data_IF_618575788974
#
_entry.id   IF_618575788974
#
_cell.length_a   1.000
_cell.length_b   1.000
_cell.length_c   1.000
_cell.angle_alpha   90.00
_cell.angle_beta   90.00
_cell.angle_gamma   90.00
#
_symmetry.space_group_name_H-M   'P 1'
#
loop_
_entity.id
_entity.type
_entity.pdbx_description
1 polymer ?
#
# COMPACT_ATOMS: atom_id res chain seq x y z
N UNK A 1 -33.87 -52.60 -5.88
CA UNK A 1 -34.11 -51.08 -6.92
C UNK A 1 -33.00 -50.43 -6.09
N UNK A 2 -31.85 -49.97 -6.10
CA UNK A 2 -31.23 -49.15 -5.35
C UNK A 2 -31.02 -47.85 -6.38
N UNK A 3 -30.85 -46.61 -6.16
CA UNK A 3 -31.54 -45.68 -6.88
C UNK A 3 -29.81 -44.87 -5.61
N UNK A 4 -28.66 -44.82 -6.56
CA UNK A 4 -27.58 -43.64 -6.33
C UNK A 4 -27.71 -42.82 -6.70
N UNK A 5 -28.13 -41.59 -5.87
CA UNK A 5 -27.87 -40.11 -6.20
C UNK A 5 -26.50 -39.49 -6.68
N UNK A 6 -25.69 -39.13 -7.44
CA UNK A 6 -24.26 -38.74 -7.37
C UNK A 6 -24.41 -37.22 -7.26
N UNK A 7 -23.79 -36.52 -6.17
CA UNK A 7 -24.26 -34.98 -6.19
C UNK A 7 -22.69 -34.82 -7.29
N UNK A 8 -23.28 -33.87 -8.38
CA UNK A 8 -22.46 -33.09 -8.66
C UNK A 8 -21.44 -32.36 -7.80
N UNK A 9 -20.24 -32.15 -7.57
CA UNK A 9 -19.81 -31.35 -6.78
C UNK A 9 -19.48 -29.92 -8.00
N UNK A 10 -20.25 -28.66 -8.01
CA UNK A 10 -19.81 -27.68 -8.68
C UNK A 10 -19.01 -26.73 -8.17
N UNK A 11 -17.49 -26.97 -9.15
CA UNK A 11 -16.20 -26.34 -8.80
C UNK A 11 -16.75 -24.41 -9.50
N UNK A 12 -16.63 -23.58 -8.62
CA UNK A 12 -16.99 -22.39 -9.22
C UNK A 12 -15.41 -22.27 -9.60
N UNK A 13 -15.47 -21.90 -10.57
CA UNK A 13 -13.92 -20.99 -11.51
C UNK A 13 -14.56 -19.41 -11.40
N UNK A 14 -13.81 -19.07 -10.37
CA UNK A 14 -13.43 -17.74 -9.98
C UNK A 14 -12.90 -17.24 -11.26
N UNK A 15 -13.99 -16.47 -12.01
CA UNK A 15 -13.33 -15.89 -13.44
C UNK A 15 -12.32 -14.59 -12.70
N UNK A 16 -11.53 -14.21 -12.92
CA UNK A 16 -10.45 -13.43 -13.11
C UNK A 16 -10.75 -12.20 -13.82
N UNK A 17 -11.65 -11.07 -13.53
CA UNK A 17 -12.15 -10.16 -14.17
C UNK A 17 -10.97 -9.28 -14.32
N UNK A 18 -10.95 -9.10 -15.73
CA UNK A 18 -9.61 -8.65 -16.56
C UNK A 18 -9.88 -7.40 -16.36
N UNK A 19 -9.16 -6.89 -14.91
CA UNK A 19 -8.45 -5.19 -15.00
C UNK A 19 -7.67 -4.92 -16.10
N UNK A 20 -8.03 -3.98 -16.52
CA UNK A 20 -7.26 -3.24 -17.77
C UNK A 20 -6.74 -1.82 -16.92
N UNK A 21 -5.76 -2.14 -16.27
CA UNK A 21 -4.79 -0.78 -16.23
C UNK A 21 -4.59 0.10 -17.20
N UNK A 22 -5.39 1.15 -17.29
CA UNK A 22 -5.01 2.30 -18.12
C UNK A 22 -3.88 3.05 -17.70
N UNK A 23 -2.77 3.18 -17.74
CA UNK A 23 -1.59 3.77 -18.39
C UNK A 23 -2.14 4.77 -17.72
N UNK A 24 -3.13 5.76 -16.92
CA UNK A 24 -3.63 7.29 -17.10
C UNK A 24 -2.03 8.18 -16.79
N UNK A 25 -1.55 8.27 -17.61
CA UNK A 25 -0.34 9.63 -17.62
C UNK A 25 0.40 8.73 -17.25
N UNK A 26 2.02 8.64 -17.87
CA UNK A 26 2.91 8.11 -17.55
C UNK A 26 3.68 9.11 -16.29
N UNK A 27 2.73 8.80 -15.04
CA UNK A 27 3.71 8.87 -13.81
C UNK A 27 5.29 8.13 -13.67
N UNK A 28 6.26 9.17 -14.26
CA UNK A 28 7.73 8.69 -14.69
C UNK A 28 8.20 8.63 -12.85
N UNK A 29 8.81 7.87 -12.70
CA UNK A 29 9.37 8.09 -10.99
C UNK A 29 10.12 9.13 -10.76
N UNK A 30 10.59 9.85 -11.66
CA UNK A 30 11.01 11.27 -11.16
C UNK A 30 9.41 11.86 -10.72
N UNK A 31 8.41 12.05 -11.77
CA UNK A 31 7.26 12.64 -11.35
C UNK A 31 6.99 12.44 -9.87
N UNK A 32 6.98 11.43 -9.66
CA UNK A 32 6.20 10.37 -8.29
C UNK A 32 7.41 10.84 -7.21
N UNK A 33 9.19 10.84 -7.10
CA UNK A 33 9.99 11.29 -6.30
C UNK A 33 9.66 12.74 -6.01
N UNK A 34 8.92 13.78 -6.96
CA UNK A 34 9.11 15.61 -6.91
C UNK A 34 7.57 15.42 -6.26
N UNK A 35 6.86 14.30 -6.18
CA UNK A 35 5.53 14.65 -5.50
C UNK A 35 5.84 14.64 -3.97
N UNK A 36 6.58 13.08 -3.66
CA UNK A 36 6.75 12.91 -2.31
C UNK A 36 8.11 14.19 -1.96
N UNK A 37 8.68 14.64 -2.47
CA UNK A 37 9.54 15.42 -1.66
C UNK A 37 8.57 17.16 -1.66
N UNK A 38 8.09 17.44 -2.54
CA UNK A 38 6.66 18.60 -2.30
C UNK A 38 5.92 18.25 -1.23
N UNK A 39 5.82 16.74 -1.00
CA UNK A 39 4.52 16.66 -0.16
C UNK A 39 5.57 16.50 1.48
N UNK A 40 7.10 16.68 1.44
CA UNK A 40 8.17 16.82 2.73
C UNK A 40 7.81 14.97 3.59
N UNK A 41 7.34 14.10 2.46
CA UNK A 41 7.63 12.66 2.95
C UNK A 41 8.93 12.19 3.35
N UNK A 42 9.68 12.56 2.64
CA UNK A 42 10.74 11.41 2.92
C UNK A 42 11.71 12.13 3.68
N UNK A 43 11.78 13.31 4.13
CA UNK A 43 12.06 14.27 5.12
C UNK A 43 11.52 13.49 6.82
N UNK A 44 10.17 14.14 6.63
CA UNK A 44 9.06 13.49 7.68
C UNK A 44 9.09 12.15 7.89
N UNK A 45 9.05 11.02 7.19
CA UNK A 45 9.55 9.82 7.45
C UNK A 45 11.27 9.00 7.40
N UNK A 46 11.87 10.03 7.70
CA UNK A 46 13.66 9.86 7.89
C UNK A 46 14.08 9.00 6.43
N UNK A 47 13.27 8.90 5.37
CA UNK A 47 14.01 8.04 4.59
C UNK A 47 14.48 8.35 3.05
N UNK A 48 15.60 7.67 2.41
CA UNK A 48 16.12 7.76 1.40
C UNK A 48 15.40 7.35 0.59
N UNK A 49 14.21 8.39 -0.81
CA UNK A 49 13.28 7.72 -1.67
C UNK A 49 14.23 8.49 -2.92
N UNK A 50 14.73 7.72 -4.00
CA UNK A 50 15.03 6.83 -5.12
C UNK A 50 14.28 6.32 -6.30
N UNK A 51 12.87 6.37 -6.17
CA UNK A 51 12.31 5.21 -6.96
C UNK A 51 12.59 4.86 -8.29
N UNK A 52 12.43 3.14 -8.12
CA UNK A 52 12.98 2.62 -9.60
C UNK A 52 11.60 2.43 -10.33
N UNK A 53 10.76 2.06 -9.93
CA UNK A 53 9.28 1.26 -10.00
C UNK A 53 8.03 2.53 -9.57
N UNK A 54 7.20 2.26 -9.99
CA UNK A 54 5.70 2.85 -10.06
C UNK A 54 5.07 2.32 -9.49
N UNK A 55 4.51 2.57 -8.44
CA UNK A 55 3.61 1.38 -7.16
C UNK A 55 2.32 2.51 -7.44
N UNK A 56 1.10 1.76 -7.98
CA UNK A 56 0.23 1.58 -8.83
C UNK A 56 -0.95 1.46 -7.44
N UNK A 57 -1.93 2.15 -7.00
CA UNK A 57 -3.09 2.15 -5.81
C UNK A 57 -4.22 2.36 -6.18
N UNK A 58 -5.17 1.15 -5.78
CA UNK A 58 -6.33 1.82 -6.16
C UNK A 58 -7.61 0.89 -5.17
N UNK A 59 -8.70 1.44 -4.86
CA UNK A 59 -9.32 1.34 -4.52
C UNK A 59 -10.91 0.33 -5.01
N UNK A 60 -11.33 -0.76 -5.35
CA UNK A 60 -12.80 -1.24 -5.86
C UNK A 60 -13.49 -0.66 -4.79
N UNK A 61 -14.72 -0.04 -5.33
CA UNK A 61 -16.00 0.49 -4.48
C UNK A 61 -17.44 -0.25 -4.57
N UNK A 62 -18.03 -0.42 -3.52
CA UNK A 62 -19.17 -1.37 -4.11
C UNK A 62 -20.01 -1.44 -4.83
N UNK A 63 -19.89 -0.64 -5.92
CA UNK A 63 -20.78 -0.02 -7.22
C UNK A 63 -20.14 -0.27 -8.45
N UNK A 64 -18.96 -1.28 -8.19
CA UNK A 64 -18.04 -1.48 -9.06
C UNK A 64 -17.02 -0.54 -9.68
N UNK A 65 -17.09 0.46 -9.17
CA UNK A 65 -15.82 1.49 -9.94
C UNK A 65 -14.59 1.33 -9.03
N UNK A 66 -13.69 1.67 -9.59
CA UNK A 66 -12.54 1.83 -9.08
C UNK A 66 -11.66 3.30 -8.86
N UNK A 67 -11.56 3.75 -7.61
CA UNK A 67 -10.45 4.85 -7.24
C UNK A 67 -9.14 4.81 -7.66
N UNK A 68 -8.50 4.96 -8.51
CA UNK A 68 -6.93 5.08 -9.15
C UNK A 68 -6.34 6.16 -8.02
N UNK A 69 -5.51 5.80 -7.47
CA UNK A 69 -4.41 6.95 -6.82
C UNK A 69 -3.22 7.79 -7.81
N UNK A 70 -2.85 8.62 -7.46
CA UNK A 70 -2.24 9.11 -8.18
C UNK A 70 -1.18 9.47 -6.66
N UNK A 71 -0.13 10.02 -6.77
CA UNK A 71 0.12 11.17 -5.62
C UNK A 71 -0.30 12.39 -5.10
N UNK A 72 -0.63 12.26 -4.19
CA UNK A 72 -1.13 13.64 -3.48
C UNK A 72 -3.03 13.54 -4.04
N UNK A 73 -3.80 12.59 -4.63
CA UNK A 73 -5.40 12.45 -4.82
C UNK A 73 -5.64 12.82 -2.93
N UNK A 74 -6.72 13.55 -3.20
CA UNK A 74 -7.80 13.59 -2.11
C UNK A 74 -8.83 12.55 -2.19
N UNK A 75 -9.09 12.14 -1.10
CA UNK A 75 -9.53 10.74 -1.26
C UNK A 75 -10.82 10.84 -0.33
N UNK A 76 -12.18 10.80 -0.46
CA UNK A 76 -13.11 10.52 0.57
C UNK A 76 -13.16 9.41 1.57
N UNK A 77 -13.05 9.60 3.02
CA UNK A 77 -12.88 8.52 3.84
C UNK A 77 -13.58 7.02 3.54
N UNK A 78 -14.59 7.13 3.03
CA UNK A 78 -16.03 6.16 2.94
C UNK A 78 -15.12 5.36 1.56
N UNK A 79 -14.47 5.64 0.75
CA UNK A 79 -13.59 5.32 -0.30
C UNK A 79 -12.89 4.36 -0.30
N UNK A 80 -11.82 4.63 1.06
CA UNK A 80 -10.74 3.68 1.68
C UNK A 80 -11.45 2.96 2.47
N UNK A 81 -12.40 2.31 2.65
CA UNK A 81 -13.01 1.13 3.59
C UNK A 81 -12.31 -0.31 2.80
N UNK A 82 -12.21 -0.90 2.18
CA UNK A 82 -11.56 -1.93 1.96
C UNK A 82 -9.98 -2.17 1.56
N UNK A 83 -9.55 -2.50 1.88
CA UNK A 83 -7.71 -2.61 1.58
C UNK A 83 -7.65 -2.44 0.06
N UNK A 84 -6.83 -1.58 -0.16
CA UNK A 84 -6.33 -1.63 -1.99
C UNK A 84 -6.08 -2.80 -2.39
N UNK A 85 -5.92 -2.83 -3.99
CA UNK A 85 -5.26 -3.27 -4.87
C UNK A 85 -4.03 -2.63 -5.25
N UNK A 86 -2.93 -3.32 -5.32
CA UNK A 86 -1.96 -2.88 -5.94
C UNK A 86 -0.88 -3.22 -7.05
N UNK A 87 -0.14 -2.67 -7.72
CA UNK A 87 0.40 -3.31 -8.64
C UNK A 87 1.93 -2.44 -8.89
N UNK A 88 3.12 -3.14 -9.15
CA UNK A 88 4.62 -2.57 -9.30
C UNK A 88 5.04 -2.28 -11.27
N UNK A 89 5.12 -1.39 -11.47
CA UNK A 89 5.28 -0.92 -12.89
C UNK A 89 6.56 -0.67 -13.00
N UNK A 90 7.64 -1.52 -13.72
CA UNK A 90 8.91 -1.07 -13.75
C UNK A 90 9.26 -0.48 -15.36
N UNK A 91 9.73 0.67 -15.24
CA UNK A 91 9.68 1.80 -16.09
C UNK A 91 11.12 1.68 -17.01
N UNK A 92 12.26 0.97 -16.53
CA UNK A 92 13.52 0.52 -16.94
C UNK A 92 13.93 -0.86 -16.83
N UNK A 93 15.29 -0.88 -17.30
CA UNK A 93 15.40 -2.17 -17.28
C UNK A 93 16.51 -2.38 -16.19
N UNK A 94 16.27 -1.30 -15.26
CA UNK A 94 17.12 -1.78 -14.12
C UNK A 94 16.10 -2.18 -13.29
N UNK A 95 14.89 -1.61 -12.74
CA UNK A 95 13.31 -1.90 -12.57
C UNK A 95 13.18 -3.40 -12.82
N UNK A 96 13.06 -4.01 -14.21
CA UNK A 96 12.91 -5.14 -14.98
C UNK A 96 14.09 -6.22 -13.90
N UNK A 97 15.24 -5.71 -13.60
CA UNK A 97 15.84 -6.94 -13.33
C UNK A 97 15.42 -7.27 -11.11
N UNK A 98 14.94 -6.17 -11.17
CA UNK A 98 14.17 -5.88 -9.29
C UNK A 98 12.62 -6.81 -9.73
N UNK A 99 12.27 -6.72 -11.13
CA UNK A 99 10.74 -7.75 -10.90
C UNK A 99 10.95 -8.87 -10.63
N UNK A 100 12.34 -9.51 -10.96
CA UNK A 100 12.64 -11.17 -10.91
C UNK A 100 13.41 -11.68 -9.65
N UNK A 101 13.69 -10.34 -8.71
CA UNK A 101 14.67 -10.65 -7.95
C UNK A 101 14.29 -10.76 -6.30
N UNK A 102 12.82 -11.17 -6.18
CA UNK A 102 11.88 -12.03 -4.83
C UNK A 102 10.75 -11.06 -5.47
N UNK A 103 9.91 -11.44 -3.47
CA UNK A 103 9.13 -10.76 -3.66
C UNK A 103 9.27 -8.79 -2.62
N UNK A 104 7.68 -8.32 -2.47
CA UNK A 104 8.21 -7.40 -1.87
C UNK A 104 7.57 -7.10 -0.86
N UNK A 105 7.88 -5.74 -0.13
CA UNK A 105 6.82 -5.83 1.49
C UNK A 105 6.29 -4.30 1.02
N UNK A 106 5.18 -4.09 1.46
CA UNK A 106 4.33 -2.75 1.22
C UNK A 106 4.09 -2.70 2.75
N UNK A 107 3.97 -1.68 3.12
CA UNK A 107 3.57 -0.66 4.44
C UNK A 107 3.17 0.91 3.87
N UNK A 108 1.78 1.06 4.73
CA UNK A 108 1.03 1.82 4.77
C UNK A 108 1.38 3.06 6.31
N UNK A 109 1.47 3.84 6.15
CA UNK A 109 1.80 4.67 6.89
C UNK A 109 1.04 6.37 6.87
N UNK A 110 0.68 6.76 8.16
CA UNK A 110 0.08 8.02 8.49
C UNK A 110 1.34 8.77 8.97
N UNK A 111 2.03 9.74 8.54
CA UNK A 111 2.79 10.91 9.55
C UNK A 111 2.45 11.94 10.16
N UNK A 112 1.35 12.02 9.89
CA UNK A 112 0.63 13.27 10.20
C UNK A 112 -0.39 13.03 11.67
N UNK A 113 -0.39 11.98 12.06
CA UNK A 113 -1.00 11.83 13.53
C UNK A 113 -0.31 12.31 14.97
N UNK A 114 -1.58 13.21 15.65
CA UNK A 114 -3.08 13.20 15.58
C UNK A 114 -3.48 14.55 14.27
N UNK A 115 -2.35 15.23 14.38
CA UNK A 115 -2.93 16.50 12.97
C UNK A 115 -1.64 16.83 12.50
N UNK A 116 -1.35 16.89 11.10
CA UNK A 116 -0.41 17.44 10.77
C UNK A 116 0.47 18.31 11.17
N UNK A 117 -0.26 19.35 11.95
CA UNK A 117 0.65 20.45 13.00
C UNK A 117 0.92 20.04 13.92
N UNK A 118 0.65 18.99 14.59
CA UNK A 118 0.54 17.94 16.18
C UNK A 118 1.09 16.78 15.63
N UNK A 119 2.08 16.50 15.15
CA UNK A 119 2.33 15.35 15.03
C UNK A 119 2.84 14.25 16.12
N UNK A 120 2.25 14.26 17.31
CA UNK A 120 2.78 13.75 18.75
C UNK A 120 2.77 12.52 18.78
N UNK A 121 1.98 11.86 18.09
CA UNK A 121 1.19 9.91 17.76
C UNK A 121 1.97 9.39 16.11
N UNK A 122 2.69 10.70 15.46
CA UNK A 122 3.52 10.01 14.59
C UNK A 122 4.64 9.35 14.24
N UNK A 123 4.50 8.68 13.58
CA UNK A 123 3.94 8.01 12.82
C UNK A 123 3.21 6.70 12.31
N UNK A 124 2.07 6.65 12.24
CA UNK A 124 0.79 5.19 12.13
C UNK A 124 1.03 4.39 11.59
N UNK A 125 1.20 3.38 12.22
CA UNK A 125 1.11 2.06 11.15
C UNK A 125 -0.24 1.54 10.63
N UNK A 126 -0.61 1.34 9.37
CA UNK A 126 -2.05 1.18 9.09
C UNK A 126 -2.17 -0.03 8.30
N UNK A 127 -0.57 -0.12 7.58
CA UNK A 127 -0.55 -1.92 6.98
C UNK A 127 0.98 -1.95 6.52
N UNK A 128 1.26 -3.89 6.88
CA UNK A 128 2.56 -4.20 6.47
C UNK A 128 1.95 -5.39 6.28
N UNK A 129 2.49 -5.69 5.08
CA UNK A 129 2.46 -7.01 4.12
C UNK A 129 3.58 -7.11 3.51
N UNK A 130 4.02 -8.63 3.62
CA UNK A 130 5.37 -9.28 2.68
C UNK A 130 4.30 -10.04 1.81
N UNK A 131 5.71 -11.03 0.98
CA UNK A 131 5.07 -11.98 0.19
C UNK A 131 4.30 -11.66 -0.98
N UNK A 132 4.51 -10.27 -1.43
CA UNK A 132 4.05 -10.02 -2.77
C UNK A 132 4.69 -10.35 -4.04
N UNK A 133 4.31 -11.22 -5.04
CA UNK A 133 4.52 -11.45 -6.12
C UNK A 133 3.84 -10.72 -6.66
N UNK A 134 4.59 -10.01 -8.32
CA UNK A 134 3.76 -9.61 -8.62
C UNK A 134 3.67 -10.53 -9.84
N UNK A 135 2.45 -10.60 -10.78
CA UNK A 135 1.76 -11.31 -11.68
C UNK A 135 2.35 -10.91 -13.03
N UNK A 136 2.41 -11.41 -13.92
CA UNK A 136 2.75 -10.94 -15.48
C UNK A 136 2.78 -9.51 -15.72
N UNK A 137 1.03 -9.18 -15.43
CA UNK A 137 1.09 -7.65 -15.63
C UNK A 137 1.18 -6.70 -14.06
N UNK A 138 1.73 -7.06 -13.09
CA UNK A 138 2.71 -6.16 -11.95
C UNK A 138 1.56 -6.15 -11.12
N UNK A 139 0.77 -6.56 -10.83
CA UNK A 139 -0.65 -6.78 -9.81
C UNK A 139 0.18 -7.51 -9.14
N UNK A 140 0.26 -7.17 -7.43
CA UNK A 140 0.80 -7.64 -6.18
C UNK A 140 -0.41 -8.76 -5.36
N UNK A 141 -0.22 -9.79 -5.58
CA UNK A 141 -1.20 -10.72 -4.92
C UNK A 141 -0.14 -11.15 -3.05
N UNK A 142 -0.70 -11.04 -2.63
CA UNK A 142 -0.14 -11.22 -1.08
C UNK A 142 -0.10 -13.26 -1.03
N UNK A 143 1.09 -13.90 -0.72
CA UNK A 143 0.91 -15.46 -0.27
C UNK A 143 0.39 -15.48 0.79
N UNK A 144 0.63 -14.61 2.05
CA UNK A 144 0.82 -14.95 2.85
C UNK A 144 -0.05 -14.36 3.93
N UNK A 145 -0.20 -14.23 5.24
CA UNK A 145 -1.02 -12.52 5.85
C UNK A 145 -0.24 -11.67 6.09
N UNK A 146 -0.65 -10.03 6.33
CA UNK A 146 -0.21 -9.38 6.50
C UNK A 146 0.20 -9.45 8.30
N UNK A 147 1.57 -8.22 8.31
CA UNK A 147 2.16 -8.55 9.54
C UNK A 147 1.50 -7.40 10.64
N UNK A 148 1.24 -6.51 9.59
CA UNK A 148 -0.29 -6.03 10.00
C UNK A 148 -1.43 -5.70 9.20
N UNK A 149 -2.75 -6.08 9.15
CA UNK A 149 -3.81 -6.10 8.82
C UNK A 149 -4.19 -4.65 8.23
N UNK A 150 -4.61 -4.45 7.24
CA UNK A 150 -4.81 -3.13 6.45
C UNK A 150 -5.92 -2.31 7.69
N UNK A 151 -5.81 -1.04 8.14
CA UNK A 151 -6.90 -0.17 9.04
C UNK A 151 -6.91 1.18 8.01
N UNK A 152 -8.28 1.00 7.96
CA UNK A 152 -9.00 2.11 7.25
C UNK A 152 -8.38 3.51 7.43
N UNK A 153 -8.05 4.68 6.74
CA UNK A 153 -7.88 5.96 6.99
C UNK A 153 -9.13 6.65 7.87
N UNK A 154 -8.74 6.86 9.18
CA UNK A 154 -9.62 7.68 10.12
C UNK A 154 -8.67 8.82 10.66
N UNK A 155 -8.59 10.28 10.23
CA UNK A 155 -8.21 11.38 10.65
C UNK A 155 -9.35 12.17 11.53
N UNK A 156 -8.90 12.71 12.87
CA UNK A 156 -10.01 12.94 13.84
C UNK A 156 -10.53 14.09 12.90
N UNK A 157 -11.79 14.37 13.55
CA UNK A 157 -13.15 15.49 12.63
C UNK A 157 -12.40 16.61 12.38
N UNK A 158 -11.56 17.22 13.48
CA UNK A 158 -11.53 18.29 13.41
C UNK A 158 -9.62 18.69 13.31
N UNK A 159 -9.34 17.35 12.54
CA UNK A 159 -7.78 17.58 12.01
C UNK A 159 -8.06 18.12 9.98
N UNK A 160 -7.29 18.72 9.95
CA UNK A 160 -7.05 18.93 8.30
C UNK A 160 -6.62 17.84 7.52
N UNK A 161 -6.31 17.21 5.81
CA UNK A 161 -6.32 16.14 5.77
C UNK A 161 -4.73 15.53 5.92
N UNK A 162 -4.53 13.95 6.41
CA UNK A 162 -3.71 13.34 6.88
C UNK A 162 -2.97 12.68 5.38
N UNK A 163 -2.03 12.88 5.37
CA UNK A 163 -1.26 11.39 4.01
C UNK A 163 -0.88 10.76 4.82
N UNK A 164 -1.81 9.58 3.71
CA UNK A 164 -1.30 8.03 3.94
C UNK A 164 -0.68 7.91 3.24
N UNK A 165 0.95 7.38 3.25
CA UNK A 165 1.92 6.90 2.57
C UNK A 165 1.80 5.68 2.17
N UNK A 166 1.89 4.68 1.20
CA UNK A 166 2.42 3.73 0.48
C UNK A 166 3.99 3.41 0.26
N UNK A 167 4.38 2.62 0.51
CA UNK A 167 6.15 2.46 0.08
C UNK A 167 6.25 0.69 -0.42
N UNK A 168 6.64 0.39 -0.96
CA UNK A 168 7.11 -0.23 -1.65
C UNK A 168 8.92 -0.84 -1.08
N UNK A 169 9.36 -1.98 -1.07
CA UNK A 169 10.46 -1.94 -0.63
C UNK A 169 10.94 -3.49 -1.12
N UNK A 170 11.99 -3.83 -1.50
CA UNK A 170 12.34 -5.54 -1.88
C UNK A 170 12.30 -6.02 -0.94
N UNK A 171 11.66 -7.57 -0.29
CA UNK A 171 11.62 -7.88 0.29
C UNK A 171 13.27 -8.87 1.12
N UNK A 172 13.97 -8.87 2.06
CA UNK A 172 14.39 -9.28 2.96
C UNK A 172 14.85 -10.56 3.13
N UNK A 173 15.43 -11.28 3.78
CA UNK A 173 15.27 -12.60 4.31
C UNK A 173 14.92 -12.20 6.10
N UNK A 174 15.72 -11.26 6.37
CA UNK A 174 15.80 -10.53 7.60
C UNK A 174 14.35 -10.15 8.06
N UNK A 175 13.42 -9.61 7.08
CA UNK A 175 12.10 -9.26 7.01
C UNK A 175 11.41 -10.29 7.10
N UNK A 176 11.59 -11.89 6.39
CA UNK A 176 10.98 -12.91 6.69
C UNK A 176 10.55 -13.07 7.68
N UNK A 177 11.64 -13.41 8.48
CA UNK A 177 11.78 -13.35 9.65
C UNK A 177 11.93 -12.82 11.03
N UNK A 178 11.20 -11.21 10.74
CA UNK A 178 11.06 -9.97 11.38
C UNK A 178 9.74 -10.75 12.72
N UNK A 179 10.77 -10.26 14.06
CA UNK A 179 9.42 -10.05 15.26
C UNK A 179 9.25 -8.65 15.66
N UNK A 180 10.07 -7.70 15.08
CA UNK A 180 10.12 -6.36 15.84
C UNK A 180 8.52 -5.79 15.74
N UNK A 181 7.48 -5.71 14.62
CA UNK A 181 5.84 -5.43 14.65
C UNK A 181 5.48 -7.34 14.60
N UNK A 182 4.55 -7.11 15.69
CA UNK A 182 3.27 -8.18 15.61
C UNK A 182 1.96 -7.68 16.15
N UNK A 183 1.10 -8.67 16.35
CA UNK A 183 0.39 -8.47 16.98
C UNK A 183 -0.11 -7.68 18.26
N UNK A 184 0.88 -7.50 18.95
CA UNK A 184 0.95 -6.62 20.31
C UNK A 184 1.03 -5.16 20.19
N UNK A 185 1.97 -4.72 19.21
CA UNK A 185 3.07 -4.05 18.83
C UNK A 185 1.84 -2.48 18.58
N UNK A 186 1.96 -1.43 19.12
CA UNK A 186 1.32 -0.11 18.98
C UNK A 186 1.86 -0.23 17.77
N UNK A 187 0.62 0.23 16.92
CA UNK A 187 0.62 1.11 15.36
C UNK A 187 0.81 2.68 15.31
N UNK A 188 0.73 3.67 16.81
CA UNK A 188 1.39 4.92 16.92
C UNK A 188 3.05 4.53 17.08
N UNK A 189 3.64 5.74 17.01
CA UNK A 189 5.44 5.99 16.79
C UNK A 189 5.91 4.89 15.95
N UNK A 190 5.81 4.21 15.07
CA UNK A 190 6.09 3.82 14.04
C UNK A 190 7.40 4.34 13.07
N UNK A 191 8.34 3.73 13.09
CA UNK A 191 9.21 4.33 12.91
C UNK A 191 9.85 3.58 11.51
N UNK A 192 9.54 4.13 10.45
CA UNK A 192 9.89 2.98 9.13
C UNK A 192 10.90 3.23 8.82
N UNK A 193 11.83 3.84 8.44
CA UNK A 193 13.81 3.85 8.19
C UNK A 193 14.09 3.25 9.13
N UNK A 194 13.68 3.32 11.30
CA UNK A 194 14.30 2.46 11.97
C UNK A 194 13.60 0.60 11.54
N UNK A 195 13.15 0.72 11.08
CA UNK A 195 12.31 -0.77 10.88
C UNK A 195 12.60 -1.48 9.35
N UNK A 196 12.80 -0.53 8.70
CA UNK A 196 13.64 -0.85 7.41
C UNK A 196 15.13 -1.52 7.49
N UNK A 197 15.85 -0.40 8.31
CA UNK A 197 17.10 -0.89 9.03
C UNK A 197 17.50 -1.90 9.52
N UNK A 198 16.73 -2.12 10.66
CA UNK A 198 16.66 -3.45 11.48
C UNK A 198 16.00 -4.40 10.65
N UNK A 199 15.40 -4.66 9.73
CA UNK A 199 14.76 -5.65 8.75
C UNK A 199 15.29 -5.30 7.38
N UNK A 200 16.16 -4.81 7.35
CA UNK A 200 17.35 -5.15 5.94
C UNK A 200 16.51 -4.47 4.64
N UNK A 201 15.38 -4.35 5.00
CA UNK A 201 14.69 -3.53 3.32
C UNK A 201 15.26 -2.59 3.04
N UNK A 202 16.21 -2.03 3.34
CA UNK A 202 17.05 -0.45 2.59
C UNK A 202 16.02 0.31 2.38
N UNK A 203 15.71 0.87 1.12
CA UNK A 203 14.93 1.92 0.84
C UNK A 203 14.45 1.73 -0.34
N UNK A 204 13.15 2.12 -0.25
CA UNK A 204 11.99 2.06 -0.54
C UNK A 204 12.25 2.08 -2.30
N UNK A 205 11.89 1.38 -3.07
CA UNK A 205 11.72 1.17 -4.61
C UNK A 205 10.82 2.25 -5.47
N UNK A 206 9.45 2.22 -4.71
CA UNK A 206 8.31 2.48 -5.17
C UNK A 206 7.65 3.30 -4.05
N UNK A 207 6.59 4.10 -4.07
CA UNK A 207 5.46 4.30 -3.28
C UNK A 207 4.27 5.78 -4.28
N UNK A 208 3.69 5.54 -3.65
CA UNK A 208 1.80 6.62 -4.07
C UNK A 208 1.85 7.04 -3.07
N UNK A 209 1.45 8.29 -2.51
CA UNK A 209 0.44 8.73 -1.36
C UNK A 209 -1.02 9.29 -1.73
N UNK A 210 -1.96 8.91 -0.89
CA UNK A 210 -3.43 10.30 -1.04
C UNK A 210 -3.73 11.17 0.65
N UNK A 211 -4.23 11.77 0.26
CA UNK A 211 -4.65 12.64 1.64
C UNK A 211 -6.29 12.29 1.69
N UNK A 212 -6.74 12.12 2.75
CA UNK A 212 -7.76 11.94 3.57
C UNK A 212 -8.23 12.65 4.45
N UNK A 213 -9.46 13.27 4.31
CA UNK A 213 -9.99 14.20 4.90
C UNK A 213 -11.13 14.02 5.32
N UNK A 214 -11.40 14.53 6.91
CA UNK A 214 -12.37 14.05 7.94
C UNK A 214 -13.89 14.63 7.60
N UNK A 215 -13.59 15.63 6.69
CA UNK A 215 -14.85 16.46 6.53
C UNK A 215 -15.85 15.87 4.84
N UNK A 216 -14.79 15.15 4.55
CA UNK A 216 -15.95 14.63 3.06
C UNK A 216 -16.32 12.66 3.40
N UNK A 217 -16.74 12.66 4.88
CA UNK A 217 -17.31 11.60 5.03
C UNK A 217 -18.53 12.05 5.23
N UNK A 218 -20.07 12.09 4.45
CA UNK A 218 -21.34 12.23 4.56
C UNK A 218 -22.02 11.43 5.50
N UNK A 219 -21.15 10.68 6.53
CA UNK A 219 -21.90 9.85 7.47
C UNK A 219 -21.37 10.44 8.62
N UNK A 220 -20.71 11.31 8.66
CA UNK A 220 -20.11 12.04 10.03
C UNK A 220 -20.94 13.02 11.28
#
# INVERSE_FOLDING_TARGET
>A
MLFTSSLFALVAAATASRISFSLHGIANTRAVQRAFEAANIPEDLAITFNPTAILDVSYLQTDGSTVHLHPGLNVPRNQTASAPEMALHFTDSKGASARTSGSFVVIMIDPDAPTPQNRSLSSVNHFIGGDFYPSDHGVLANSTAAVTEYRQPRPPQESAAHRYVFLAFLQSEEFASQTLVNADTSMFFFNVSQFAAETGLGSPIAGNFMFVDPAEDPEA
#
